data_IF_198020755585
#
_entry.id   IF_198020755585
#
_cell.length_a   1.000
_cell.length_b   1.000
_cell.length_c   1.000
_cell.angle_alpha   90.00
_cell.angle_beta   90.00
_cell.angle_gamma   90.00
#
_symmetry.space_group_name_H-M   'P 1'
#
loop_
_entity.id
_entity.type
_entity.pdbx_description
1 polymer ?
#
# COMPACT_ATOMS: atom_id res chain seq x y z
N UNK A 1 -44.48 -19.59 54.43
CA UNK A 1 -44.42 -20.40 53.19
C UNK A 1 -42.81 -19.23 52.97
N UNK A 2 -41.81 -19.90 52.68
CA UNK A 2 -40.58 -19.70 52.52
C UNK A 2 -40.59 -19.48 50.66
N UNK A 3 -39.83 -18.38 50.18
CA UNK A 3 -39.90 -17.53 48.95
C UNK A 3 -38.75 -18.09 48.99
N UNK A 4 -38.46 -18.89 47.44
CA UNK A 4 -37.09 -19.32 47.73
C UNK A 4 -36.94 -18.72 46.31
N UNK A 5 -35.76 -17.54 46.09
CA UNK A 5 -35.51 -16.85 44.81
C UNK A 5 -34.70 -17.14 44.20
N UNK A 6 -34.71 -18.09 42.43
CA UNK A 6 -34.17 -18.43 41.67
C UNK A 6 -33.02 -17.56 41.01
N UNK A 7 -31.77 -17.14 41.58
CA UNK A 7 -31.23 -16.04 41.00
C UNK A 7 -30.29 -17.28 39.71
N UNK A 8 -31.29 -16.56 38.11
CA UNK A 8 -30.49 -17.19 37.04
C UNK A 8 -28.87 -16.09 37.18
N UNK A 9 -27.77 -16.75 37.53
CA UNK A 9 -26.99 -16.07 36.65
C UNK A 9 -26.48 -16.53 35.08
N UNK A 10 -26.92 -15.39 34.44
CA UNK A 10 -27.01 -15.16 33.13
C UNK A 10 -25.20 -14.68 32.60
N UNK A 11 -24.51 -15.91 32.14
CA UNK A 11 -23.00 -15.52 31.89
C UNK A 11 -22.89 -15.23 30.58
N UNK A 12 -22.84 -13.95 30.37
CA UNK A 12 -23.00 -12.96 28.92
C UNK A 12 -21.07 -13.55 28.85
N UNK A 13 -21.20 -14.79 27.96
CA UNK A 13 -19.91 -15.18 27.40
C UNK A 13 -19.27 -13.99 26.82
N UNK A 14 -18.25 -12.89 27.38
CA UNK A 14 -17.73 -12.30 26.47
C UNK A 14 -17.27 -13.05 24.93
N UNK A 15 -17.51 -13.01 23.98
CA UNK A 15 -17.22 -13.69 22.78
C UNK A 15 -15.98 -12.22 22.12
N UNK A 16 -15.24 -12.39 22.83
CA UNK A 16 -13.44 -11.56 22.37
C UNK A 16 -13.37 -11.96 21.09
N UNK A 17 -13.53 -11.47 19.59
CA UNK A 17 -13.20 -11.77 18.80
C UNK A 17 -11.97 -10.79 18.63
N UNK A 18 -11.30 -12.93 18.91
CA UNK A 18 -9.86 -12.60 18.59
C UNK A 18 -9.28 -12.34 17.41
N UNK A 19 -8.38 -11.56 16.92
CA UNK A 19 -7.72 -11.30 15.44
C UNK A 19 -6.77 -12.16 15.56
N UNK A 20 -6.51 -12.89 14.33
CA UNK A 20 -5.53 -13.42 14.18
C UNK A 20 -3.89 -12.78 14.35
N UNK A 21 -3.59 -11.60 14.43
CA UNK A 21 -2.57 -11.07 15.02
C UNK A 21 -2.59 -11.23 16.54
N UNK A 22 -3.43 -11.79 17.27
CA UNK A 22 -2.98 -12.16 18.73
C UNK A 22 -2.24 -13.50 18.54
N UNK A 23 -2.74 -14.36 17.83
CA UNK A 23 -1.68 -15.84 17.57
C UNK A 23 -0.68 -16.03 16.49
N UNK A 24 -0.55 -15.21 15.70
CA UNK A 24 0.32 -15.44 14.42
C UNK A 24 1.05 -13.94 14.39
N UNK A 25 2.64 -13.57 14.12
CA UNK A 25 3.38 -12.59 13.46
C UNK A 25 4.05 -13.30 12.37
N UNK A 26 3.12 -12.40 11.07
CA UNK A 26 4.13 -12.41 9.80
C UNK A 26 5.41 -11.73 9.87
N UNK A 27 6.35 -12.65 9.51
CA UNK A 27 7.59 -11.60 9.17
C UNK A 27 8.40 -11.08 7.94
N UNK A 28 8.47 -11.83 7.24
CA UNK A 28 8.99 -12.05 5.89
C UNK A 28 7.90 -12.69 4.88
N UNK A 29 7.78 -11.59 3.39
CA UNK A 29 7.48 -12.60 2.33
C UNK A 29 8.03 -12.68 1.05
N UNK A 30 8.37 -13.67 0.86
CA UNK A 30 9.42 -14.06 -0.53
C UNK A 30 8.39 -14.29 -1.75
N UNK A 31 8.04 -13.69 -2.40
CA UNK A 31 6.94 -13.81 -3.74
C UNK A 31 7.67 -13.55 -5.19
N UNK A 32 7.33 -14.52 -5.90
CA UNK A 32 7.76 -14.53 -7.46
C UNK A 32 6.42 -14.44 -8.11
N UNK A 33 5.98 -13.47 -8.66
CA UNK A 33 4.76 -13.22 -10.00
C UNK A 33 5.17 -13.16 -11.29
N UNK A 34 4.45 -13.89 -12.01
CA UNK A 34 4.23 -13.29 -13.34
C UNK A 34 2.61 -13.14 -13.93
N UNK A 35 2.51 -12.12 -14.57
CA UNK A 35 1.35 -11.52 -14.98
C UNK A 35 1.27 -11.43 -16.41
N UNK A 36 -0.32 -11.71 -16.90
CA UNK A 36 -0.46 -11.91 -17.88
C UNK A 36 -1.71 -11.08 -18.27
N UNK A 37 -1.47 -10.74 -19.14
CA UNK A 37 -2.53 -9.07 -18.99
C UNK A 37 -3.08 -9.28 -20.14
N UNK A 38 -3.19 -10.29 -21.28
CA UNK A 38 -4.29 -10.53 -22.22
C UNK A 38 -5.87 -11.24 -21.49
N UNK A 39 -5.82 -12.24 -20.53
CA UNK A 39 -6.73 -12.96 -19.52
C UNK A 39 -6.86 -12.15 -18.54
N UNK A 40 -5.84 -10.68 -18.01
CA UNK A 40 -5.91 -10.22 -16.74
C UNK A 40 -5.73 -11.37 -15.31
N UNK A 41 -4.64 -11.79 -15.82
CA UNK A 41 -3.93 -13.10 -14.50
C UNK A 41 -3.03 -12.47 -14.16
N UNK A 42 -2.79 -13.09 -12.61
CA UNK A 42 -1.68 -12.96 -11.90
C UNK A 42 -1.10 -14.97 -11.72
N UNK A 43 -0.10 -15.42 -12.11
CA UNK A 43 0.15 -16.66 -11.25
C UNK A 43 1.24 -16.41 -10.22
N UNK A 44 1.90 -17.05 -9.15
CA UNK A 44 2.98 -16.91 -8.60
C UNK A 44 2.89 -17.74 -7.61
N UNK A 45 4.62 -17.90 -6.79
CA UNK A 45 4.45 -18.52 -5.58
C UNK A 45 4.92 -17.72 -4.46
N UNK A 46 4.69 -18.49 -3.40
CA UNK A 46 4.88 -17.06 -2.03
C UNK A 46 5.18 -18.17 -1.15
N UNK A 47 5.96 -17.53 -0.07
CA UNK A 47 7.02 -18.19 0.31
C UNK A 47 6.52 -17.30 2.02
N UNK A 48 5.51 -17.18 3.31
CA UNK A 48 5.83 -16.42 4.20
C UNK A 48 6.72 -17.37 5.06
N UNK A 49 7.31 -16.18 6.23
CA UNK A 49 7.92 -16.91 7.06
C UNK A 49 6.90 -16.20 8.94
N UNK A 50 6.69 -17.15 9.66
CA UNK A 50 6.04 -16.79 10.13
C UNK A 50 6.11 -16.86 12.14
N UNK A 51 6.05 -16.27 13.17
CA UNK A 51 6.54 -16.81 14.36
C UNK A 51 4.85 -17.02 15.24
N UNK A 52 4.71 -17.98 15.96
CA UNK A 52 3.60 -18.39 16.37
C UNK A 52 3.98 -17.46 17.62
N UNK A 53 2.63 -16.79 18.39
CA UNK A 53 2.80 -16.14 19.80
C UNK A 53 1.54 -17.00 20.63
N UNK A 54 0.75 -17.58 20.40
CA UNK A 54 -0.29 -18.89 21.21
C UNK A 54 -0.11 -20.23 20.09
N UNK A 55 -0.44 -21.10 21.01
CA UNK A 55 -0.90 -22.41 20.13
C UNK A 55 -1.99 -22.44 20.06
N UNK A 56 -2.12 -22.35 17.96
CA UNK A 56 -3.43 -22.98 17.84
C UNK A 56 -2.71 -23.67 16.15
N UNK A 57 -4.54 -24.26 16.11
CA UNK A 57 -4.36 -25.84 15.30
C UNK A 57 -4.48 -25.11 13.61
N UNK A 58 -4.81 -23.85 13.39
CA UNK A 58 -4.73 -23.40 11.88
C UNK A 58 -4.23 -21.76 11.94
N UNK A 59 -4.52 -21.42 10.93
CA UNK A 59 -4.06 -19.72 10.75
C UNK A 59 -4.22 -19.65 9.35
N UNK A 60 -4.49 -18.59 8.57
CA UNK A 60 -5.42 -18.24 7.36
C UNK A 60 -4.28 -17.33 6.95
N UNK A 61 -4.17 -16.97 5.37
CA UNK A 61 -3.78 -16.32 4.25
C UNK A 61 -5.20 -15.48 3.93
N UNK A 62 -4.83 -14.40 3.59
CA UNK A 62 -6.47 -13.73 3.19
C UNK A 62 -6.12 -13.49 1.46
N UNK A 63 -7.19 -13.96 0.65
CA UNK A 63 -7.17 -14.34 -0.60
C UNK A 63 -8.79 -14.66 -1.12
N UNK A 64 -8.95 -13.84 -1.88
CA UNK A 64 -9.78 -13.43 -2.92
C UNK A 64 -10.02 -14.20 -3.66
N UNK A 65 -10.91 -15.29 -4.09
CA UNK A 65 -11.06 -15.77 -5.53
C UNK A 65 -9.98 -16.46 -5.83
N UNK A 66 -8.82 -17.20 -5.45
CA UNK A 66 -7.55 -17.35 -5.61
C UNK A 66 -7.86 -19.30 -5.67
N UNK A 67 -6.97 -19.50 -6.52
CA UNK A 67 -6.68 -21.06 -6.59
C UNK A 67 -5.09 -21.16 -5.67
N UNK A 68 -4.99 -22.32 -5.06
CA UNK A 68 -3.58 -23.21 -4.97
C UNK A 68 -3.11 -24.08 -5.10
N UNK A 69 -1.59 -24.22 -5.08
CA UNK A 69 -1.63 -25.60 -5.35
C UNK A 69 0.26 -25.52 -4.58
N UNK A 70 0.37 -26.85 -4.07
CA UNK A 70 1.76 -27.13 -3.56
C UNK A 70 1.97 -26.52 -1.73
N UNK A 71 0.89 -26.31 -1.67
CA UNK A 71 0.90 -26.15 -0.34
C UNK A 71 1.32 -26.97 0.55
N UNK A 72 2.90 -26.33 1.32
CA UNK A 72 3.53 -26.76 2.05
C UNK A 72 3.59 -25.55 3.52
N UNK A 73 4.36 -26.42 4.91
CA UNK A 73 4.84 -26.13 5.98
C UNK A 73 6.72 -26.90 5.68
N UNK A 74 7.60 -26.09 6.10
CA UNK A 74 8.52 -27.08 5.99
C UNK A 74 9.20 -28.12 5.06
N UNK A 75 8.48 -27.13 3.72
CA UNK A 75 8.80 -28.25 2.77
C UNK A 75 8.05 -29.62 2.70
N UNK A 76 6.78 -29.91 3.71
CA UNK A 76 6.05 -30.73 3.63
C UNK A 76 4.56 -30.03 3.82
N UNK A 77 3.98 -30.99 2.56
CA UNK A 77 2.54 -31.13 2.13
C UNK A 77 1.57 -30.98 3.29
N UNK A 78 0.80 -29.91 3.68
CA UNK A 78 -0.24 -30.21 4.92
C UNK A 78 -1.74 -30.26 4.01
N UNK A 79 -2.36 -30.53 5.03
CA UNK A 79 -3.98 -29.78 4.77
C UNK A 79 -4.19 -28.46 4.57
N UNK A 80 -5.00 -28.16 3.71
CA UNK A 80 -5.26 -26.97 3.49
C UNK A 80 -7.00 -26.97 3.26
N UNK A 81 -7.55 -25.58 3.30
CA UNK A 81 -8.92 -25.24 2.66
C UNK A 81 -8.78 -24.12 2.17
N UNK A 82 -9.53 -23.76 1.01
CA UNK A 82 -10.25 -22.64 0.74
C UNK A 82 -11.22 -22.07 0.38
N UNK A 83 -11.82 -20.92 0.74
CA UNK A 83 -13.43 -20.67 1.27
C UNK A 83 -13.80 -19.45 0.20
N UNK A 84 -12.65 -19.54 -0.46
CA UNK A 84 -12.72 -18.11 -1.61
C UNK A 84 -12.61 -16.82 -1.14
N UNK A 85 -12.23 -16.61 0.24
CA UNK A 85 -11.68 -15.35 0.62
C UNK A 85 -10.60 -15.69 1.78
N UNK A 86 -10.13 -17.25 2.02
CA UNK A 86 -8.65 -17.44 2.74
C UNK A 86 -8.70 -18.63 2.36
N UNK A 87 -7.30 -18.74 2.41
CA UNK A 87 -6.46 -20.08 2.54
C UNK A 87 -6.22 -20.62 3.72
N UNK A 88 -7.15 -21.40 4.24
CA UNK A 88 -6.72 -22.13 5.52
C UNK A 88 -5.53 -23.21 5.64
N UNK A 89 -4.51 -22.93 6.52
CA UNK A 89 -3.73 -24.07 6.46
C UNK A 89 -3.69 -24.59 8.19
N UNK A 90 -3.62 -25.62 8.07
CA UNK A 90 -4.56 -27.15 8.81
C UNK A 90 -3.02 -27.07 9.40
N UNK A 91 -2.35 -27.14 10.84
CA UNK A 91 -1.31 -27.54 11.27
C UNK A 91 -1.45 -27.32 12.83
N UNK A 92 -0.55 -28.06 13.87
CA UNK A 92 -0.75 -27.90 14.93
C UNK A 92 0.46 -26.87 15.16
N UNK A 93 0.54 -25.68 15.75
CA UNK A 93 1.21 -24.64 15.69
C UNK A 93 1.79 -24.56 17.48
N UNK A 94 3.21 -24.41 17.47
CA UNK A 94 3.50 -24.40 18.47
C UNK A 94 3.97 -23.04 19.16
N UNK A 95 3.67 -22.80 20.52
CA UNK A 95 4.06 -21.46 20.62
C UNK A 95 5.48 -21.00 20.77
N UNK A 96 5.86 -19.45 20.33
CA UNK A 96 7.64 -19.47 20.32
C UNK A 96 8.32 -19.98 19.01
N UNK A 97 7.44 -20.64 18.22
CA UNK A 97 8.20 -21.38 16.87
C UNK A 97 8.07 -20.58 15.65
N UNK A 98 9.08 -20.57 14.74
CA UNK A 98 9.15 -20.14 13.32
C UNK A 98 9.03 -20.87 12.71
N UNK A 99 8.02 -21.06 11.38
CA UNK A 99 7.48 -21.63 10.58
C UNK A 99 7.46 -21.17 8.84
N UNK A 100 7.93 -21.62 7.56
CA UNK A 100 7.92 -21.25 6.74
C UNK A 100 6.02 -22.26 5.81
N UNK A 101 5.60 -21.27 5.19
CA UNK A 101 4.67 -21.67 4.54
C UNK A 101 4.76 -21.29 3.08
N UNK A 102 5.23 -22.49 2.07
CA UNK A 102 4.81 -22.28 0.64
C UNK A 102 3.97 -22.99 0.40
N UNK A 103 3.36 -21.91 -1.46
CA UNK A 103 2.36 -22.19 -2.25
C UNK A 103 2.21 -21.36 -3.77
N UNK A 104 2.02 -22.42 -4.22
CA UNK A 104 1.27 -21.57 -5.74
C UNK A 104 0.08 -21.21 -5.45
N UNK A 105 -0.13 -20.06 -6.47
CA UNK A 105 -1.50 -19.47 -6.28
C UNK A 105 -1.67 -19.15 -7.71
N UNK A 106 -3.25 -18.86 -8.06
CA UNK A 106 -3.61 -18.03 -9.70
C UNK A 106 -4.63 -17.10 -9.01
N UNK A 107 -4.91 -16.08 -9.29
CA UNK A 107 -6.01 -15.45 -9.33
C UNK A 107 -6.16 -14.37 -10.59
N UNK A 108 -7.36 -14.37 -10.90
CA UNK A 108 -7.97 -13.25 -11.97
C UNK A 108 -8.65 -11.72 -11.40
N UNK A 109 -7.73 -10.83 -11.20
CA UNK A 109 -8.17 -9.75 -10.26
C UNK A 109 -9.34 -9.10 -11.13
N UNK A 110 -10.75 -8.45 -9.81
CA UNK A 110 -11.34 -8.02 -10.19
C UNK A 110 -11.28 -6.54 -9.53
N UNK A 111 -10.22 -6.40 -8.51
CA UNK A 111 -10.07 -5.02 -7.96
C UNK A 111 -8.59 -5.18 -7.78
N UNK A 112 -7.64 -3.55 -6.98
CA UNK A 112 -6.68 -3.77 -6.40
C UNK A 112 -5.61 -3.90 -7.56
N UNK A 113 -5.20 -4.53 -8.47
CA UNK A 113 -5.04 -4.89 -9.58
C UNK A 113 -5.70 -4.24 -10.99
N UNK A 114 -5.19 -3.49 -11.71
CA UNK A 114 -5.60 -3.14 -12.79
C UNK A 114 -5.08 -3.07 -13.89
N UNK A 115 -5.83 -3.08 -15.23
CA UNK A 115 -5.16 -3.93 -16.37
C UNK A 115 -5.54 -2.26 -17.43
N UNK A 116 -4.81 -1.31 -17.96
CA UNK A 116 -5.55 -0.38 -18.51
C UNK A 116 -4.53 -0.15 -19.77
N UNK A 117 -5.80 -0.08 -20.79
CA UNK A 117 -5.59 0.16 -22.55
C UNK A 117 -4.88 -1.42 -23.27
N UNK A 118 -4.97 -2.71 -22.58
CA UNK A 118 -4.53 -4.06 -23.15
C UNK A 118 -5.39 -4.57 -24.08
N UNK A 119 -6.41 -4.05 -24.32
CA UNK A 119 -7.27 -4.07 -26.14
C UNK A 119 -6.89 -3.30 -26.53
N UNK A 120 -6.46 -2.15 -26.40
CA UNK A 120 -5.93 -1.53 -27.40
C UNK A 120 -4.69 -1.01 -27.69
N UNK A 121 -4.42 -1.69 -29.12
CA UNK A 121 -3.12 -1.61 -29.78
C UNK A 121 -1.98 -0.56 -29.92
N UNK A 122 -2.92 1.07 -29.82
CA UNK A 122 -2.14 1.88 -29.22
C UNK A 122 -2.35 2.66 -28.30
N UNK A 123 -2.76 2.18 -27.15
CA UNK A 123 -3.09 2.43 -25.49
C UNK A 123 -2.10 2.73 -24.97
N UNK A 124 -1.84 3.69 -24.39
CA UNK A 124 -0.75 3.84 -22.70
C UNK A 124 -0.84 2.21 -22.05
N UNK A 125 -0.31 1.37 -22.53
CA UNK A 125 -0.62 0.06 -22.00
C UNK A 125 0.10 0.03 -20.33
N UNK A 126 -0.90 -0.23 -19.10
CA UNK A 126 -0.08 -0.23 -17.80
C UNK A 126 -0.81 -1.06 -16.59
N UNK A 127 -0.27 -1.19 -16.03
CA UNK A 127 -0.90 -2.51 -14.92
C UNK A 127 -0.09 -1.29 -13.74
N UNK A 128 -1.20 -1.44 -12.44
CA UNK A 128 -0.81 -0.54 -11.21
C UNK A 128 -2.18 -1.43 -10.28
N UNK A 129 -1.24 -1.42 -8.97
CA UNK A 129 -2.33 -1.41 -7.96
C UNK A 129 -2.85 -0.31 -7.27
N UNK A 130 -3.87 -0.61 -6.30
CA UNK A 130 -4.26 -0.20 -5.17
C UNK A 130 -5.32 -0.91 -4.38
N UNK A 131 -4.63 -0.96 -3.15
CA UNK A 131 -4.74 -2.02 -1.97
C UNK A 131 -5.35 -1.42 -0.58
N UNK A 132 -5.37 0.00 -0.34
CA UNK A 132 -6.75 0.65 0.80
C UNK A 132 -8.15 -0.07 0.47
N UNK A 133 -8.08 -0.56 1.96
CA UNK A 133 -9.76 -1.08 2.48
C UNK A 133 -9.20 -2.48 2.20
N UNK A 134 -8.23 -3.37 2.75
CA UNK A 134 -8.05 -4.65 2.73
C UNK A 134 -8.11 -5.01 1.56
N UNK A 135 -7.51 -4.32 -0.12
CA UNK A 135 -8.11 -5.56 -1.05
C UNK A 135 -6.78 -5.96 -2.11
N UNK A 136 -5.65 -6.02 -0.84
CA UNK A 136 -4.45 -6.37 -1.67
C UNK A 136 -5.02 -8.45 -2.01
N UNK A 137 -5.44 -8.75 -1.16
CA UNK A 137 -5.79 -10.16 -0.86
C UNK A 137 -6.52 -10.65 -2.16
N UNK A 138 -7.27 -9.27 -3.43
CA UNK A 138 -7.32 -9.54 -4.57
C UNK A 138 -6.20 -10.41 -5.58
N UNK A 139 -5.36 -9.92 -5.71
CA UNK A 139 -4.44 -10.35 -6.51
C UNK A 139 -3.04 -10.92 -6.15
N UNK A 140 -2.40 -10.94 -4.98
CA UNK A 140 -1.84 -11.10 -3.94
C UNK A 140 -2.57 -12.01 -2.44
N UNK A 141 -2.02 -12.98 -2.50
CA UNK A 141 -2.53 -13.76 -1.11
C UNK A 141 -1.22 -12.76 -0.10
N UNK A 142 -2.20 -12.07 0.84
CA UNK A 142 -1.39 -10.99 1.72
C UNK A 142 -2.10 -11.47 3.32
N UNK A 143 -1.77 -11.11 4.25
CA UNK A 143 -2.25 -10.70 5.46
C UNK A 143 -3.34 -9.18 5.34
N UNK A 144 -4.31 -8.79 5.41
CA UNK A 144 -4.98 -7.73 5.25
C UNK A 144 -5.18 -6.88 6.31
N UNK A 145 -4.44 -7.65 7.72
CA UNK A 145 -4.56 -6.66 8.94
C UNK A 145 -3.31 -5.64 8.95
N UNK A 146 -4.25 -4.26 8.86
CA UNK A 146 -2.74 -3.65 8.75
C UNK A 146 -1.64 -3.29 9.81
N UNK A 147 -2.11 -4.02 11.23
CA UNK A 147 -1.11 -4.20 12.43
C UNK A 147 -0.14 -5.53 12.16
N UNK A 148 -0.06 -6.32 11.27
CA UNK A 148 0.70 -6.93 10.43
C UNK A 148 1.39 -6.90 9.13
N UNK A 149 2.92 -6.01 10.14
CA UNK A 149 3.35 -5.56 9.04
C UNK A 149 4.77 -6.84 8.72
N UNK A 150 4.41 -6.68 7.71
CA UNK A 150 5.92 -7.86 6.40
C UNK A 150 6.93 -7.19 5.95
N UNK A 151 8.32 -7.80 5.73
CA UNK A 151 9.25 -7.59 4.86
C UNK A 151 8.99 -8.07 3.82
N UNK A 152 8.57 -7.29 2.37
CA UNK A 152 8.09 -7.87 0.90
C UNK A 152 9.97 -7.86 0.70
N UNK A 153 10.25 -9.46 -0.12
CA UNK A 153 10.88 -9.29 -1.23
C UNK A 153 10.34 -9.87 -2.53
N UNK A 154 10.00 -9.14 -3.59
CA UNK A 154 9.53 -9.44 -5.27
C UNK A 154 10.17 -9.63 -5.98
N UNK A 155 9.86 -10.81 -6.64
CA UNK A 155 10.48 -11.15 -8.06
C UNK A 155 9.23 -10.65 -8.75
N UNK A 156 9.40 -9.96 -9.93
CA UNK A 156 8.35 -9.75 -11.06
C UNK A 156 8.90 -10.02 -12.24
N UNK A 157 7.52 -11.18 -12.95
CA UNK A 157 8.89 -11.22 -14.21
C UNK A 157 7.44 -10.94 -14.98
N UNK A 158 8.26 -9.91 -15.96
CA UNK A 158 7.44 -9.23 -17.34
C UNK A 158 8.40 -9.18 -18.64
N UNK A 159 7.37 -8.73 -19.81
CA UNK A 159 8.11 -8.20 -20.74
C UNK A 159 8.58 -7.15 -21.04
N UNK A 160 9.80 -7.14 -21.32
CA UNK A 160 10.94 -6.19 -21.29
C UNK A 160 11.05 -5.27 -22.14
N UNK A 161 9.65 -4.90 -22.90
CA UNK A 161 9.53 -4.01 -23.21
C UNK A 161 9.32 -2.97 -22.71
N UNK A 162 8.49 -3.09 -20.85
CA UNK A 162 7.98 -2.61 -20.00
C UNK A 162 8.85 -2.27 -19.36
N UNK A 163 8.78 -1.45 -18.24
CA UNK A 163 9.56 -0.93 -17.01
C UNK A 163 8.55 -1.19 -15.96
N UNK A 164 9.02 -2.07 -15.12
CA UNK A 164 8.29 -2.64 -13.52
C UNK A 164 8.85 -2.12 -12.43
N UNK A 165 7.62 -1.15 -11.59
CA UNK A 165 8.45 -0.78 -10.19
C UNK A 165 7.62 -0.55 -8.91
N UNK A 166 8.44 -1.20 -8.41
CA UNK A 166 7.80 -1.71 -6.24
C UNK A 166 8.11 -1.19 -5.44
N UNK A 167 7.90 -1.52 -4.39
CA UNK A 167 8.21 -0.86 -3.05
C UNK A 167 10.13 -1.36 -2.99
N UNK A 168 10.57 -0.54 -2.43
CA UNK A 168 11.97 -0.68 -1.73
C UNK A 168 12.87 -0.92 -3.01
N UNK A 169 14.23 -1.40 -2.64
CA UNK A 169 15.34 -1.23 -3.92
C UNK A 169 15.27 -2.14 -5.10
N UNK A 170 15.34 -1.25 -6.20
CA UNK A 170 15.79 -2.47 -7.09
C UNK A 170 17.14 -3.04 -6.98
N UNK A 171 17.24 -4.53 -6.60
CA UNK A 171 18.52 -5.47 -6.62
C UNK A 171 18.72 -5.61 -7.58
N UNK A 172 17.87 -6.57 -8.09
CA UNK A 172 18.14 -7.14 -9.32
C UNK A 172 17.84 -7.14 -10.64
N UNK A 173 18.22 -7.15 -11.92
CA UNK A 173 17.60 -7.46 -13.12
C UNK A 173 17.82 -8.61 -13.81
N UNK A 174 16.69 -9.81 -13.85
CA UNK A 174 17.69 -11.21 -14.86
C UNK A 174 16.50 -10.60 -15.91
N UNK A 175 17.42 -10.43 -17.33
CA UNK A 175 17.13 -10.43 -18.64
C UNK A 175 17.23 -11.91 -19.30
N UNK A 176 15.90 -12.02 -19.70
CA UNK A 176 15.73 -13.53 -20.73
C UNK A 176 15.42 -13.20 -21.61
N UNK A 177 15.48 -13.95 -22.60
CA UNK A 177 15.10 -13.41 -24.11
C UNK A 177 14.21 -12.33 -24.38
N UNK A 178 12.95 -12.69 -23.94
CA UNK A 178 12.14 -11.69 -24.10
C UNK A 178 11.10 -11.48 -23.08
N UNK A 179 11.69 -11.52 -21.90
CA UNK A 179 10.81 -11.12 -20.35
C UNK A 179 12.46 -10.44 -19.44
N UNK A 180 12.31 -9.56 -19.02
CA UNK A 180 12.93 -9.71 -17.48
C UNK A 180 12.49 -10.04 -16.36
N UNK A 181 13.29 -10.64 -15.20
CA UNK A 181 12.73 -10.45 -13.99
C UNK A 181 13.34 -9.30 -12.75
N UNK A 182 12.57 -8.32 -12.59
CA UNK A 182 12.65 -7.12 -11.39
C UNK A 182 12.74 -8.00 -10.27
N UNK A 183 14.07 -7.75 -9.57
CA UNK A 183 14.23 -8.01 -7.80
C UNK A 183 14.49 -6.85 -7.10
N UNK A 184 12.91 -6.68 -6.23
CA UNK A 184 12.73 -5.82 -5.24
C UNK A 184 12.56 -5.95 -3.96
N UNK A 185 13.32 -5.51 -3.24
CA UNK A 185 13.45 -6.07 -1.84
C UNK A 185 12.98 -4.46 -0.46
N UNK A 186 11.90 -4.48 0.27
CA UNK A 186 11.46 -3.84 0.88
C UNK A 186 12.09 -4.20 2.81
N UNK A 187 13.20 -3.36 3.10
CA UNK A 187 14.14 -4.10 3.72
C UNK A 187 12.86 -3.39 5.54
N UNK A 188 12.36 -2.80 5.50
CA UNK A 188 11.66 -2.67 6.71
C UNK A 188 10.08 -2.94 6.31
N UNK A 189 9.84 -3.68 7.51
CA UNK A 189 8.39 -3.94 7.53
C UNK A 189 7.27 -3.42 7.23
N UNK A 190 6.26 -3.22 6.54
CA UNK A 190 5.04 -2.28 5.45
C UNK A 190 3.95 -3.54 5.97
N UNK A 191 2.65 -2.29 6.30
CA UNK A 191 1.19 -3.31 5.95
C UNK A 191 0.91 -3.42 4.74
N UNK A 192 0.32 -4.78 4.38
CA UNK A 192 0.04 -5.45 2.93
C UNK A 192 -0.77 -4.46 2.10
N UNK A 193 -1.28 -3.75 2.40
CA UNK A 193 -2.81 -2.72 1.94
C UNK A 193 -1.66 -1.97 0.62
N UNK A 194 -0.16 -1.42 1.42
CA UNK A 194 0.53 -0.73 0.74
C UNK A 194 1.82 -1.33 -0.16
N UNK A 195 1.51 -2.43 -0.43
CA UNK A 195 2.28 -3.17 -1.85
C UNK A 195 1.78 -2.29 -3.35
N UNK A 196 3.02 -2.53 -3.52
CA UNK A 196 3.16 -1.42 -5.15
C UNK A 196 3.35 -1.82 -5.99
N UNK A 197 2.81 -1.93 -6.94
CA UNK A 197 3.05 -2.57 -8.67
C UNK A 197 2.86 -1.39 -9.30
N UNK A 198 3.68 -0.59 -10.33
CA UNK A 198 2.96 -0.01 -11.09
C UNK A 198 4.21 -0.93 -12.36
N UNK A 199 3.37 -0.97 -13.80
CA UNK A 199 4.12 -1.25 -14.94
C UNK A 199 3.66 -0.87 -16.00
N UNK A 200 4.94 -0.40 -17.14
CA UNK A 200 4.30 0.67 -18.01
C UNK A 200 5.68 1.01 -18.93
N UNK A 201 5.65 1.77 -19.67
CA UNK A 201 6.99 2.76 -20.30
C UNK A 201 6.86 4.13 -19.85
N UNK A 202 7.83 3.70 -18.75
CA UNK A 202 8.14 5.30 -18.13
C UNK A 202 9.95 5.11 -18.47
N UNK A 203 10.26 6.64 -18.27
CA UNK A 203 11.47 6.91 -18.36
C UNK A 203 11.58 7.63 -16.73
N UNK A 204 12.67 8.09 -16.09
CA UNK A 204 12.76 8.22 -14.77
C UNK A 204 13.81 9.73 -14.71
N UNK A 205 13.77 10.26 -13.43
CA UNK A 205 14.81 11.20 -13.01
C UNK A 205 15.02 11.46 -11.95
N UNK A 206 16.53 11.22 -10.77
CA UNK A 206 16.71 10.96 -10.09
C UNK A 206 17.56 12.08 -9.15
N UNK A 207 16.93 12.37 -8.28
CA UNK A 207 17.51 12.99 -7.23
C UNK A 207 17.89 12.85 -6.28
N UNK A 208 18.43 13.45 -4.96
CA UNK A 208 19.45 12.98 -3.73
C UNK A 208 18.82 14.02 -3.22
N UNK A 209 18.13 13.79 -1.77
CA UNK A 209 17.30 14.53 -0.67
C UNK A 209 19.02 14.92 0.27
N UNK A 210 18.69 16.37 1.16
CA UNK A 210 20.03 16.43 1.71
C UNK A 210 20.13 15.33 2.74
N UNK A 211 19.20 14.38 2.97
CA UNK A 211 19.77 13.36 4.15
C UNK A 211 20.34 12.42 3.26
N UNK A 212 20.54 12.22 2.25
CA UNK A 212 20.93 10.87 1.04
C UNK A 212 20.28 10.02 0.51
N UNK A 213 19.21 10.52 0.83
CA UNK A 213 17.80 9.19 0.46
C UNK A 213 17.67 9.43 -1.15
N UNK A 214 17.48 8.51 -2.06
CA UNK A 214 17.72 8.92 -3.76
C UNK A 214 16.02 8.95 -3.68
N UNK A 215 15.54 9.88 -4.71
CA UNK A 215 13.85 10.49 -5.33
C UNK A 215 13.95 10.04 -6.79
N UNK A 216 13.38 9.46 -7.03
CA UNK A 216 12.72 8.64 -7.98
C UNK A 216 11.85 9.23 -8.45
N UNK A 217 11.57 9.52 -9.74
CA UNK A 217 10.23 10.77 -10.59
C UNK A 217 10.32 9.97 -11.42
N UNK A 218 9.47 9.00 -11.93
CA UNK A 218 8.68 8.19 -13.28
C UNK A 218 7.95 9.25 -14.17
N UNK A 219 8.19 9.49 -15.04
CA UNK A 219 7.19 10.17 -16.18
C UNK A 219 7.22 9.27 -17.72
N UNK A 220 6.29 9.55 -18.36
CA UNK A 220 6.04 9.24 -19.88
C UNK A 220 6.69 10.05 -20.49
N UNK A 221 7.65 8.74 -21.36
CA UNK A 221 8.41 9.42 -21.95
C UNK A 221 8.34 10.43 -22.92
N UNK A 222 6.97 10.46 -24.22
CA UNK A 222 6.23 11.71 -24.58
C UNK A 222 5.94 12.98 -23.58
N UNK A 223 5.41 13.00 -22.28
CA UNK A 223 5.98 13.78 -21.44
C UNK A 223 6.89 14.65 -20.97
N UNK A 224 8.45 14.45 -21.42
CA UNK A 224 9.10 14.44 -20.59
C UNK A 224 9.20 16.02 -20.05
N UNK A 225 8.43 17.15 -21.20
CA UNK A 225 8.61 18.57 -20.85
C UNK A 225 7.36 18.90 -19.88
N UNK A 226 6.81 17.65 -19.42
CA UNK A 226 5.94 17.92 -18.08
C UNK A 226 6.77 17.54 -17.16
N UNK A 227 7.81 16.74 -17.06
CA UNK A 227 8.81 16.03 -15.79
C UNK A 227 8.85 17.72 -14.58
N UNK A 228 9.65 18.72 -15.44
CA UNK A 228 9.89 20.28 -14.60
C UNK A 228 8.47 20.49 -13.33
N UNK A 229 7.27 20.95 -14.54
CA UNK A 229 7.18 21.64 -13.92
C UNK A 229 5.43 20.44 -12.79
N UNK A 230 5.56 19.11 -12.96
CA UNK A 230 5.25 18.22 -11.95
C UNK A 230 5.78 18.09 -10.86
N UNK A 231 7.03 18.05 -11.08
CA UNK A 231 8.03 17.39 -10.11
C UNK A 231 8.70 18.40 -9.31
N UNK A 232 8.39 19.93 -9.70
CA UNK A 232 9.38 20.67 -8.92
C UNK A 232 9.60 21.25 -7.65
N UNK A 233 8.71 21.16 -7.13
CA UNK A 233 8.68 21.12 -5.38
C UNK A 233 9.43 19.85 -4.72
N UNK A 234 9.72 18.95 -5.25
CA UNK A 234 9.70 17.69 -4.46
C UNK A 234 10.62 17.66 -3.90
N UNK A 235 11.62 17.43 -4.00
CA UNK A 235 12.97 17.39 -3.40
C UNK A 235 13.10 18.28 -2.03
N UNK A 236 12.64 19.84 -2.33
CA UNK A 236 12.44 21.30 -1.54
C UNK A 236 10.96 20.51 -0.56
N UNK A 237 10.25 19.82 -0.67
CA UNK A 237 8.82 19.31 0.09
C UNK A 237 9.83 18.34 1.02
N UNK A 238 10.38 17.23 0.29
CA UNK A 238 11.18 16.17 0.50
C UNK A 238 12.09 16.75 2.54
N UNK A 239 13.01 17.78 1.49
CA UNK A 239 13.80 17.93 2.37
C UNK A 239 13.31 18.77 3.51
N UNK A 240 12.30 19.46 3.25
CA UNK A 240 11.00 20.27 4.41
C UNK A 240 10.79 19.32 5.75
N UNK A 241 10.14 18.28 4.95
CA UNK A 241 9.04 17.50 5.39
C UNK A 241 10.15 16.63 6.54
N UNK A 242 11.15 16.03 6.05
CA UNK A 242 12.06 15.31 7.18
C UNK A 242 12.70 16.10 8.03
N UNK A 243 12.68 17.27 8.08
CA UNK A 243 13.31 18.49 8.92
C UNK A 243 12.16 18.86 9.91
N UNK A 244 11.30 18.95 9.47
CA UNK A 244 9.75 19.63 10.20
C UNK A 244 9.34 18.13 11.14
N UNK A 245 8.87 17.35 10.62
CA UNK A 245 8.93 16.27 10.95
C UNK A 245 10.11 15.55 12.29
N UNK A 246 10.83 16.05 12.12
CA UNK A 246 12.30 15.65 12.77
C UNK A 246 13.02 13.99 13.17
N UNK A 247 12.14 13.25 12.31
CA UNK A 247 12.43 11.92 12.01
C UNK A 247 13.12 11.72 10.99
N UNK A 248 13.82 11.15 10.49
CA UNK A 248 14.43 10.46 9.13
C UNK A 248 13.95 9.75 8.46
N UNK A 249 13.70 9.80 7.23
CA UNK A 249 13.11 9.45 5.70
C UNK A 249 12.78 8.17 6.16
N UNK A 250 11.81 6.98 6.68
CA UNK A 250 12.19 5.89 7.09
C UNK A 250 12.46 4.43 6.04
N UNK A 251 12.63 4.79 4.70
CA UNK A 251 12.75 3.68 3.65
C UNK A 251 13.86 3.82 3.24
N UNK A 252 14.06 3.16 1.87
CA UNK A 252 14.96 2.96 1.33
C UNK A 252 15.54 4.32 0.27
N UNK A 253 14.08 4.40 -0.47
CA UNK A 253 14.02 5.29 -1.54
C UNK A 253 12.97 5.96 -1.78
N UNK A 254 12.56 7.03 -2.37
CA UNK A 254 11.23 7.45 -2.67
C UNK A 254 10.66 7.40 -3.96
N UNK A 255 9.79 6.77 -4.27
CA UNK A 255 9.34 6.81 -5.54
C UNK A 255 8.14 7.36 -6.23
N UNK A 256 8.17 8.22 -6.99
CA UNK A 256 6.59 8.45 -7.38
C UNK A 256 6.42 8.26 -9.19
N UNK A 257 5.19 7.58 -9.26
CA UNK A 257 4.60 7.18 -9.82
C UNK A 257 3.28 7.60 -10.46
N UNK A 258 3.42 8.41 -12.09
CA UNK A 258 1.88 8.89 -12.69
C UNK A 258 1.58 7.32 -13.38
N UNK A 259 0.04 6.96 -13.04
CA UNK A 259 -0.59 6.09 -13.99
C UNK A 259 -1.60 6.53 -14.07
N UNK A 260 -2.47 5.94 -15.36
CA UNK A 260 -3.41 6.23 -16.03
C UNK A 260 -4.89 5.64 -15.11
N UNK A 261 -5.79 6.61 -15.38
CA UNK A 261 -7.29 6.11 -15.13
C UNK A 261 -7.41 5.85 -13.28
N UNK A 262 -6.09 6.29 -12.71
CA UNK A 262 -5.93 6.30 -11.51
C UNK A 262 -7.13 6.41 -10.33
N UNK A 263 -7.80 5.62 -9.29
CA UNK A 263 -8.46 5.77 -8.47
C UNK A 263 -8.84 6.99 -7.91
N UNK A 264 -8.01 7.55 -7.43
CA UNK A 264 -7.81 8.65 -6.38
C UNK A 264 -6.81 9.94 -6.92
N UNK A 265 -6.82 11.07 -6.15
CA UNK A 265 -5.39 11.94 -6.46
C UNK A 265 -3.73 11.09 -6.51
N UNK A 266 -4.16 10.31 -5.21
CA UNK A 266 -2.79 9.60 -4.95
C UNK A 266 -2.43 8.48 -3.99
N UNK A 267 -2.01 7.96 -3.85
CA UNK A 267 -2.14 6.71 -2.65
C UNK A 267 -0.47 6.53 -2.14
N UNK A 268 -0.19 6.24 -1.06
CA UNK A 268 0.75 6.66 0.35
C UNK A 268 1.56 5.27 0.25
N UNK A 269 1.39 4.44 -0.92
CA UNK A 269 2.22 2.90 -0.84
C UNK A 269 3.59 3.05 -0.81
N UNK A 270 3.96 2.75 0.82
CA UNK A 270 5.32 2.53 1.32
C UNK A 270 6.80 2.95 0.00
N UNK A 271 7.21 3.45 0.18
CA UNK A 271 8.63 3.76 -0.59
C UNK A 271 8.20 4.26 -2.27
N UNK A 272 6.71 4.28 -2.70
CA UNK A 272 6.61 4.24 -4.08
C UNK A 272 5.07 4.77 -3.68
N UNK A 273 4.74 6.23 -4.30
CA UNK A 273 3.98 6.82 -4.38
C UNK A 273 3.29 6.60 -5.81
N UNK A 274 2.04 6.12 -6.14
CA UNK A 274 1.23 5.66 -7.12
C UNK A 274 -0.04 7.26 -7.01
N UNK A 275 0.19 8.19 -8.52
CA UNK A 275 -0.87 9.21 -8.24
C UNK A 275 -1.80 9.23 -9.79
N UNK A 276 -2.73 9.60 -9.84
CA UNK A 276 -3.31 10.21 -11.22
C UNK A 276 -2.53 10.83 -11.94
N UNK A 277 -2.42 10.47 -13.03
CA UNK A 277 -1.29 11.43 -13.94
C UNK A 277 -2.39 12.54 -15.01
N UNK A 278 -3.48 12.40 -14.16
CA UNK A 278 -4.19 13.98 -14.41
C UNK A 278 -3.17 15.30 -13.34
N UNK A 279 -2.66 14.38 -12.88
CA UNK A 279 -1.49 15.98 -12.40
C UNK A 279 -0.09 15.94 -13.18
N UNK A 280 0.12 15.21 -14.24
CA UNK A 280 1.15 15.47 -14.90
C UNK A 280 1.08 16.61 -15.82
N UNK A 281 1.33 17.57 -15.63
CA UNK A 281 1.09 19.08 -15.98
C UNK A 281 2.15 19.84 -16.99
N UNK A 282 1.56 20.62 -17.45
CA UNK A 282 2.65 21.75 -18.02
C UNK A 282 2.54 22.79 -17.36
N UNK A 283 3.65 23.75 -17.91
CA UNK A 283 3.78 25.20 -16.85
C UNK A 283 3.01 26.05 -16.88
N UNK A 284 1.98 26.11 -18.00
CA UNK A 284 1.16 26.84 -18.10
C UNK A 284 -0.58 26.42 -17.48
N UNK A 285 -0.84 24.98 -17.15
CA UNK A 285 -2.04 24.66 -16.07
C UNK A 285 -1.21 24.83 -14.71
N UNK A 286 0.24 25.08 -14.46
CA UNK A 286 0.36 24.97 -13.12
C UNK A 286 0.18 25.99 -11.94
N UNK A 287 -0.69 26.68 -12.53
CA UNK A 287 -1.43 27.83 -12.04
C UNK A 287 -2.76 27.03 -11.60
N UNK A 288 -3.36 26.64 -12.19
CA UNK A 288 -4.62 26.12 -11.82
C UNK A 288 -4.74 24.77 -11.58
N UNK A 289 -3.88 24.11 -11.41
CA UNK A 289 -3.87 22.55 -11.30
C UNK A 289 -2.28 22.12 -11.15
N UNK A 290 -1.87 21.69 -10.28
CA UNK A 290 -0.75 21.25 -9.72
C UNK A 290 -0.58 20.05 -9.14
N UNK A 291 0.73 19.29 -8.70
CA UNK A 291 0.69 18.21 -7.94
C UNK A 291 1.42 18.85 -6.42
N UNK A 292 1.39 19.36 -6.15
CA UNK A 292 1.80 20.31 -4.63
C UNK A 292 1.91 19.28 -4.12
N UNK A 293 0.10 19.92 -3.63
CA UNK A 293 -0.44 19.26 -2.16
C UNK A 293 -0.66 17.61 -2.68
N UNK A 294 -1.02 16.86 -3.75
CA UNK A 294 -1.15 15.92 -3.85
C UNK A 294 0.36 15.21 -3.14
N UNK A 295 1.41 15.79 -3.53
CA UNK A 295 2.72 14.94 -3.40
C UNK A 295 3.12 15.45 -2.08
N UNK A 296 3.14 16.69 -1.09
CA UNK A 296 3.35 16.67 -0.19
C UNK A 296 2.49 15.81 0.80
N UNK A 297 1.69 15.34 0.90
CA UNK A 297 0.01 14.57 1.34
C UNK A 297 0.86 13.42 1.40
N UNK A 298 1.10 12.76 0.03
CA UNK A 298 1.82 11.03 0.15
C UNK A 298 2.90 10.93 0.57
N UNK A 299 3.42 11.90 0.31
CA UNK A 299 4.86 12.13 1.11
C UNK A 299 5.08 11.86 2.58
N UNK A 300 4.25 12.84 3.54
CA UNK A 300 3.66 12.63 4.72
C UNK A 300 3.08 11.80 5.39
N UNK A 301 2.41 10.79 4.90
CA UNK A 301 2.16 9.69 4.52
C UNK A 301 3.18 8.11 5.08
N UNK A 302 4.12 8.74 4.32
CA UNK A 302 5.66 7.52 4.56
C UNK A 302 6.12 7.36 6.17
N UNK A 303 5.81 8.60 7.01
CA UNK A 303 5.45 8.35 8.33
C UNK A 303 4.38 8.38 9.25
N UNK A 304 3.18 8.89 8.53
CA UNK A 304 1.77 9.28 9.40
C UNK A 304 0.64 8.19 8.28
N UNK A 305 0.83 6.85 8.05
CA UNK A 305 0.04 5.24 7.63
C UNK A 305 0.92 4.38 7.48
N UNK A 306 2.24 4.89 7.23
CA UNK A 306 3.53 3.92 6.74
C UNK A 306 3.96 3.44 7.55
N UNK A 307 5.29 4.04 8.02
CA UNK A 307 5.77 4.48 9.59
C UNK A 307 4.94 3.80 10.85
N UNK A 308 4.07 4.74 11.17
CA UNK A 308 2.87 4.64 12.13
C UNK A 308 1.47 4.29 11.61
N UNK A 309 0.71 3.19 11.76
CA UNK A 309 0.09 2.92 11.39
C UNK A 309 -1.31 2.41 12.56
N UNK A 310 -2.25 3.73 11.97
CA UNK A 310 -3.68 3.22 12.84
C UNK A 310 -3.97 2.06 13.07
N UNK A 311 -4.26 1.29 14.72
CA UNK A 311 -4.86 0.14 15.22
C UNK A 311 -6.00 -0.78 14.43
N UNK A 312 -6.70 0.52 13.47
CA UNK A 312 -8.23 -0.09 13.15
C UNK A 312 -8.58 0.82 12.28
N UNK A 313 -9.24 0.75 10.61
CA UNK A 313 -9.80 1.59 9.84
C UNK A 313 -10.63 2.96 10.35
N UNK A 314 -11.16 2.52 11.53
CA UNK A 314 -11.71 3.57 12.11
C UNK A 314 -11.80 4.80 12.46
N UNK A 315 -10.03 4.43 12.47
CA UNK A 315 -8.98 5.68 12.88
C UNK A 315 -8.43 6.03 11.92
N UNK A 316 -8.86 5.98 10.75
CA UNK A 316 -8.37 6.65 9.65
C UNK A 316 -8.07 8.42 9.47
N UNK A 317 -9.15 8.90 10.18
CA UNK A 317 -8.52 10.29 10.48
C UNK A 317 -7.24 10.67 10.81
N UNK A 318 -6.39 9.27 11.93
CA UNK A 318 -5.37 9.78 12.35
C UNK A 318 -4.20 10.01 11.07
N UNK A 319 -4.28 9.11 10.11
CA UNK A 319 -3.06 9.13 9.51
C UNK A 319 -3.38 10.38 7.81
N UNK A 320 -4.38 10.72 7.83
CA UNK A 320 -4.82 11.40 6.48
C UNK A 320 -4.97 12.78 7.83
N UNK A 321 -5.36 13.13 9.04
CA UNK A 321 -5.23 13.83 9.49
C UNK A 321 -3.60 14.91 9.53
N UNK A 322 -2.98 13.71 9.59
CA UNK A 322 -1.56 14.13 9.73
C UNK A 322 -0.96 14.75 8.03
N UNK A 323 -1.01 13.73 7.62
CA UNK A 323 -0.59 13.74 6.08
C UNK A 323 -1.29 15.14 5.47
N UNK A 324 -2.83 15.44 5.72
CA UNK A 324 -2.82 16.54 4.81
C UNK A 324 -2.28 18.09 5.73
N UNK A 325 -2.30 17.74 7.22
CA UNK A 325 -1.30 19.06 8.12
C UNK A 325 -0.20 19.23 8.07
N UNK A 326 0.90 18.19 7.03
CA UNK A 326 2.00 18.25 7.29
C UNK A 326 2.22 18.79 5.90
N UNK A 327 1.05 18.25 4.60
CA UNK A 327 0.86 18.74 3.15
C UNK A 327 0.92 20.59 3.28
N UNK A 328 -0.05 20.71 4.37
CA UNK A 328 -0.22 22.63 4.17
C UNK A 328 1.20 23.05 4.79
N UNK A 329 2.22 22.14 5.75
CA UNK A 329 3.12 22.96 6.11
C UNK A 329 3.99 22.72 5.35
N UNK A 330 3.99 21.95 3.85
CA UNK A 330 4.95 21.94 3.17
C UNK A 330 4.44 22.83 1.66
N UNK A 331 3.18 23.50 1.75
CA UNK A 331 2.88 23.73 1.04
C UNK A 331 3.20 25.60 1.24
N UNK A 332 3.15 26.11 2.68
CA UNK A 332 3.61 26.93 3.50
C UNK A 332 5.06 27.28 3.22
N UNK A 333 5.49 26.51 3.11
CA UNK A 333 7.42 26.34 2.73
C UNK A 333 7.88 26.92 1.01
N UNK A 334 6.18 26.10 0.40
CA UNK A 334 6.93 26.58 -0.83
C UNK A 334 5.96 27.79 -1.78
N UNK A 335 4.92 28.31 -1.32
CA UNK A 335 4.19 29.53 -1.69
C UNK A 335 3.98 30.19 -0.02
N UNK A 336 4.35 30.46 0.46
CA UNK A 336 4.49 31.40 1.82
C UNK A 336 3.40 31.66 2.69
N UNK A 337 3.62 32.39 4.12
CA UNK A 337 2.86 32.15 5.10
C UNK A 337 1.19 32.65 4.41
N UNK A 338 0.69 33.78 3.42
CA UNK A 338 -0.17 34.23 3.03
C UNK A 338 -0.95 33.22 2.16
N UNK A 339 -0.63 31.85 1.54
CA UNK A 339 -0.95 30.80 1.21
C UNK A 339 -2.04 30.01 2.11
N UNK A 340 -0.33 29.73 2.98
CA UNK A 340 -0.93 28.71 3.86
C UNK A 340 -2.21 29.39 5.15
N UNK A 341 -2.50 30.82 5.19
CA UNK A 341 -3.80 31.17 6.30
C UNK A 341 -4.56 31.17 5.31
N UNK A 342 -4.68 31.63 3.86
CA UNK A 342 -5.76 31.32 3.20
C UNK A 342 -6.63 29.55 2.83
N UNK A 343 -5.28 29.03 2.63
CA UNK A 343 -5.96 27.47 2.43
C UNK A 343 -6.06 26.81 4.06
N UNK A 344 -6.07 27.57 5.14
CA UNK A 344 -6.41 27.20 6.78
C UNK A 344 -7.96 28.08 6.83
N UNK A 345 -8.35 29.36 6.10
CA UNK A 345 -9.50 29.81 5.97
C UNK A 345 -10.54 29.13 5.25
N UNK A 346 -10.28 28.22 4.08
CA UNK A 346 -10.82 27.41 3.20
C UNK A 346 -10.79 26.13 3.73
N UNK A 347 -10.28 25.79 4.74
CA UNK A 347 -10.96 24.26 5.57
C UNK A 347 -11.42 24.75 6.91
N UNK A 348 -11.21 25.52 6.96
CA UNK A 348 -12.29 26.31 8.39
C UNK A 348 -13.81 26.33 7.88
N UNK A 349 -13.99 27.12 6.85
CA UNK A 349 -15.53 27.19 6.00
C UNK A 349 -16.09 25.80 5.38
N UNK A 350 -14.92 25.14 5.19
CA UNK A 350 -15.59 24.05 4.69
C UNK A 350 -16.06 23.01 6.00
N UNK A 351 -15.56 23.11 7.06
CA UNK A 351 -15.84 21.97 8.06
C UNK A 351 -16.91 22.64 9.20
N UNK A 352 -17.42 24.29 8.67
CA UNK A 352 -18.53 24.75 9.14
C UNK A 352 -19.89 24.91 8.39
N UNK A 353 -19.31 24.30 7.09
CA UNK A 353 -20.51 24.25 5.83
C UNK A 353 -21.02 22.40 5.90
N UNK A 354 -20.23 21.53 6.79
CA UNK A 354 -20.84 20.45 7.28
C UNK A 354 -20.85 20.11 8.29
N UNK A 355 -20.69 20.87 9.25
CA UNK A 355 -21.14 20.90 10.50
C UNK A 355 -22.83 21.28 10.59
N UNK A 356 -22.96 22.37 9.72
CA UNK A 356 -24.49 22.68 9.22
C UNK A 356 -24.99 22.18 8.86
N UNK A 357 -24.64 20.89 8.09
CA UNK A 357 -25.86 20.17 6.97
C UNK A 357 -25.93 18.91 8.03
N UNK A 358 -25.40 18.89 9.23
CA UNK A 358 -24.89 17.82 10.28
C UNK A 358 -24.29 16.53 9.39
N UNK A 359 -23.37 16.98 9.27
CA UNK A 359 -22.54 15.63 8.79
C UNK A 359 -21.38 15.27 9.78
N UNK A 360 -21.04 16.15 10.29
CA UNK A 360 -20.00 15.98 11.30
C UNK A 360 -20.72 15.20 12.24
N UNK A 361 -19.18 14.21 12.86
CA UNK A 361 -18.87 13.28 13.48
C UNK A 361 -18.21 13.47 14.25
N UNK A 362 -18.35 12.21 15.04
CA UNK A 362 -17.32 11.99 16.58
C UNK A 362 -15.83 11.45 15.66
N UNK A 363 -14.76 11.91 15.64
CA UNK A 363 -13.49 11.63 15.64
C UNK A 363 -12.98 10.30 16.62
N UNK A 364 -13.51 10.08 17.46
CA UNK A 364 -13.84 9.35 18.64
C UNK A 364 -14.53 7.98 18.45
N UNK A 365 -15.72 8.57 17.57
CA UNK A 365 -16.51 7.28 17.26
C UNK A 365 -17.01 7.63 15.93
N UNK A 366 -16.93 7.81 14.89
CA UNK A 366 -17.07 8.03 13.16
C UNK A 366 -18.14 6.75 13.52
N UNK A 367 -19.50 7.02 12.88
CA UNK A 367 -20.78 6.16 12.42
C UNK A 367 -20.36 5.78 11.50
#
# INVERSE_FOLDING_TARGET
MKHFGLFVFLLFGFCGYTQQTDYVDFKTAKITIGIIPDSSRVMGMVNYQFKILKPVDSIFIDAINMTFAHVSIENKTIPYSNDGKKLWLKHKFKKDSLYNVSFNYSADPKKALYFIDWENENGNKQIWTQGQGKYTSNWLPSIDDMNDKIEFDLNIRFDKHYEVIANGDLTNKKINDSTITWHYNMHQPMSSYLVALAIGKYDKKVETAKSGTSLEMYYYPEDSLKFEPTYRYTKQMFDFLEQEIGVPYPWQNYKQVPVKDFLYAGMENTSTTIFADSFVIDSIAFVDKNYVNVNAHELAHQWFGDMVTETSGTHHWLQEGFATYYALLAEKEVFGEDYYYWQLYEYAQELLEQDKVGESTSLLDPK
#
